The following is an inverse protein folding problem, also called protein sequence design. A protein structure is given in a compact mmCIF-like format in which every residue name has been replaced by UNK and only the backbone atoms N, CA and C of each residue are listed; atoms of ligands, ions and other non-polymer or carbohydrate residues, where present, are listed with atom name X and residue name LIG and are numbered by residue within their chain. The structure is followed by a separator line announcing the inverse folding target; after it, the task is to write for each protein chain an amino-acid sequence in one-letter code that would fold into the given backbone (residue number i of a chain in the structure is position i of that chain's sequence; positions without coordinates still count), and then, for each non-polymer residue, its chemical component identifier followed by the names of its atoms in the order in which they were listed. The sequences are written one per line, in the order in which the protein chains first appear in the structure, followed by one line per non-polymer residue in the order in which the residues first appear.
data_IF_002825594168
#
_entry.id   IF_002825594168
#
_cell.length_a   1.000
_cell.length_b   1.000
_cell.length_c   1.000
_cell.angle_alpha   90.00
_cell.angle_beta   90.00
_cell.angle_gamma   90.00
#
_symmetry.space_group_name_H-M   'P 1'
#
loop_
_entity.id
_entity.type
_entity.pdbx_description
1 polymer ?
#
# COMPACT_ATOMS: atom_id res chain seq x y z
N UNK A 1 20.70 -5.60 -13.30
CA UNK A 1 20.05 -6.67 -12.35
C UNK A 1 18.42 -6.28 -12.97
N UNK A 2 17.67 -7.62 -12.61
CA UNK A 2 16.55 -7.02 -13.85
C UNK A 2 15.37 -6.64 -12.58
N UNK A 3 14.94 -5.83 -13.51
CA UNK A 3 13.16 -5.11 -12.93
C UNK A 3 12.30 -6.47 -13.10
N UNK A 4 11.99 -6.88 -11.34
CA UNK A 4 11.14 -7.71 -10.72
C UNK A 4 9.82 -6.94 -10.68
N UNK A 5 8.63 -6.97 -11.64
CA UNK A 5 7.12 -6.84 -10.90
C UNK A 5 6.71 -8.03 -10.09
N UNK A 6 5.64 -7.57 -9.65
CA UNK A 6 4.59 -8.96 -8.90
C UNK A 6 3.98 -8.56 -8.56
N UNK A 7 2.65 -9.03 -8.86
CA UNK A 7 1.32 -8.38 -8.71
C UNK A 7 1.17 -9.05 -7.15
N UNK A 8 0.17 -8.39 -6.45
CA UNK A 8 -0.48 -7.98 -5.25
C UNK A 8 -1.15 -7.85 -4.68
N UNK A 9 -2.24 -8.13 -3.78
CA UNK A 9 -3.89 -8.33 -3.39
C UNK A 9 -3.27 -7.27 -2.14
N UNK A 10 -3.85 -5.84 -2.27
CA UNK A 10 -3.73 -5.00 -0.91
C UNK A 10 -4.75 -4.84 0.03
N UNK A 11 -5.03 -5.13 0.85
CA UNK A 11 -6.71 -4.80 1.76
C UNK A 11 -5.82 -3.81 3.06
N UNK A 12 -7.60 -2.88 3.17
CA UNK A 12 -7.17 -1.82 4.48
C UNK A 12 -7.17 -3.05 5.85
N UNK A 13 -6.11 -3.02 6.59
CA UNK A 13 -5.92 -3.34 7.52
C UNK A 13 -6.85 -3.07 8.83
N UNK A 14 -7.23 -1.84 8.84
CA UNK A 14 -8.39 -1.62 9.95
C UNK A 14 -9.69 -2.16 9.38
N UNK A 15 -9.84 -2.61 8.15
CA UNK A 15 -11.37 -3.42 8.00
C UNK A 15 -11.15 -4.40 8.45
N UNK A 16 -10.26 -4.98 7.62
CA UNK A 16 -9.77 -6.23 8.23
C UNK A 16 -10.21 -6.47 9.87
N UNK A 17 -9.61 -5.74 10.50
CA UNK A 17 -10.09 -5.70 12.21
C UNK A 17 -10.92 -5.58 12.33
N UNK A 18 -12.03 -5.02 11.87
CA UNK A 18 -13.38 -4.63 11.78
C UNK A 18 -13.91 -5.63 11.44
N UNK A 19 -13.63 -6.38 10.69
CA UNK A 19 -14.27 -7.44 10.42
C UNK A 19 -14.13 -8.63 10.88
N UNK A 20 -12.81 -8.88 11.25
CA UNK A 20 -12.38 -10.04 12.56
C UNK A 20 -13.37 -9.58 13.76
N UNK A 21 -13.87 -8.29 14.03
CA UNK A 21 -14.66 -8.20 15.03
C UNK A 21 -15.56 -8.26 14.66
N UNK A 22 -16.53 -8.16 13.76
CA UNK A 22 -18.25 -8.49 13.38
C UNK A 22 -18.55 -6.96 13.42
N UNK A 23 -18.02 -6.25 13.19
CA UNK A 23 -18.29 -5.24 13.19
C UNK A 23 -18.83 -4.48 11.77
N UNK A 24 -17.88 -4.92 11.00
CA UNK A 24 -18.09 -4.83 9.24
C UNK A 24 -18.40 -6.29 8.69
N UNK A 25 -19.47 -6.65 7.68
CA UNK A 25 -19.34 -8.00 6.88
C UNK A 25 -18.06 -8.23 6.29
N UNK A 26 -17.49 -9.05 6.03
CA UNK A 26 -16.08 -9.24 4.88
C UNK A 26 -15.88 -8.74 3.89
N UNK A 27 -17.10 -8.87 2.82
CA UNK A 27 -17.48 -8.16 1.84
C UNK A 27 -17.00 -6.54 1.50
N UNK A 28 -17.02 -5.97 2.50
CA UNK A 28 -17.10 -4.83 2.91
C UNK A 28 -15.59 -4.36 3.10
N UNK A 29 -14.86 -5.08 3.19
CA UNK A 29 -13.23 -4.82 3.29
C UNK A 29 -12.31 -4.15 2.02
N UNK A 30 -12.19 -3.12 1.94
CA UNK A 30 -11.57 -2.55 1.21
C UNK A 30 -10.57 -2.80 0.75
N UNK A 31 -10.40 -3.35 -0.94
CA UNK A 31 -8.35 -4.19 -1.44
C UNK A 31 -9.07 -3.40 -2.49
N UNK A 32 -7.48 -3.69 -3.23
CA UNK A 32 -7.09 -3.22 -4.49
C UNK A 32 -6.08 -4.44 -4.72
N UNK A 33 -5.87 -4.45 -6.39
CA UNK A 33 -4.80 -5.51 -7.05
C UNK A 33 -3.82 -4.68 -7.13
N UNK A 34 -2.73 -4.35 -7.57
CA UNK A 34 -2.01 -3.71 -8.33
C UNK A 34 -0.41 -4.58 -8.69
N UNK A 35 0.18 -4.39 -9.61
CA UNK A 35 1.31 -5.00 -9.87
C UNK A 35 2.40 -3.82 -9.63
N UNK A 36 3.30 -4.23 -8.56
CA UNK A 36 4.64 -3.33 -8.16
C UNK A 36 5.70 -3.47 -8.48
N UNK A 37 6.79 -2.57 -8.63
CA UNK A 37 8.42 -2.96 -8.40
C UNK A 37 8.95 -3.38 -7.26
N UNK A 38 9.42 -4.64 -7.18
CA UNK A 38 10.26 -4.95 -6.08
C UNK A 38 11.59 -4.07 -5.86
N UNK A 39 11.56 -3.28 -5.08
CA UNK A 39 12.56 -2.80 -4.22
C UNK A 39 13.04 -3.27 -3.13
N UNK A 40 14.11 -4.01 -3.10
CA UNK A 40 14.72 -4.22 -1.82
C UNK A 40 15.28 -2.90 -0.71
N UNK A 41 15.64 -1.89 -1.30
CA UNK A 41 15.99 -0.25 -0.98
C UNK A 41 14.75 0.32 -0.08
N UNK A 42 14.21 -0.04 -0.43
CA UNK A 42 12.36 0.87 0.26
C UNK A 42 12.20 0.14 1.76
N UNK A 43 12.36 0.91 2.60
CA UNK A 43 11.77 0.34 4.30
C UNK A 43 10.21 0.70 4.27
N UNK A 44 9.49 1.14 3.60
CA UNK A 44 7.99 1.55 3.04
C UNK A 44 7.28 1.30 2.08
N UNK A 45 6.24 0.67 2.00
CA UNK A 45 5.17 0.72 0.60
C UNK A 45 5.07 2.04 0.37
N UNK A 46 5.23 2.40 -0.97
CA UNK A 46 4.91 3.70 -1.45
C UNK A 46 3.50 3.15 -2.51
N UNK A 47 2.68 3.73 -2.24
CA UNK A 47 1.25 3.69 -2.97
C UNK A 47 0.57 5.21 -3.53
N UNK A 48 0.18 5.37 -4.73
CA UNK A 48 -0.07 6.04 -5.19
C UNK A 48 -1.35 6.87 -5.05
N UNK A 49 -1.64 8.17 -4.63
CA UNK A 49 -2.82 8.70 -4.22
C UNK A 49 -4.48 7.98 -4.27
N UNK A 50 -4.62 7.78 -5.67
CA UNK A 50 -5.48 7.26 -6.28
C UNK A 50 -6.05 5.88 -5.70
N UNK A 51 -4.90 4.98 -5.18
CA UNK A 51 -4.72 4.10 -4.39
C UNK A 51 -4.82 4.04 -2.81
N UNK A 52 -4.78 5.16 -2.67
CA UNK A 52 -4.76 5.54 -1.11
C UNK A 52 -6.14 6.20 -0.45
N UNK A 53 -6.67 6.47 -1.77
CA UNK A 53 -8.09 7.33 -1.64
C UNK A 53 -8.87 5.58 -1.53
N UNK A 54 -8.98 4.97 -2.58
CA UNK A 54 -9.61 3.93 -3.05
C UNK A 54 -9.42 2.46 -1.51
N UNK A 55 -8.41 2.32 -1.05
CA UNK A 55 -8.76 1.93 0.41
C UNK A 55 -8.91 2.24 1.51
N UNK A 56 -9.12 3.56 1.04
CA UNK A 56 -9.69 5.07 2.25
C UNK A 56 -8.84 4.31 3.53
N UNK A 57 -7.37 4.93 3.33
CA UNK A 57 -6.44 5.29 4.34
C UNK A 57 -6.07 6.38 5.33
N UNK A 58 -6.02 6.42 6.15
CA UNK A 58 -5.79 7.60 7.32
C UNK A 58 -4.80 8.15 6.68
N UNK A 59 -4.21 9.34 6.45
CA UNK A 59 -2.80 9.92 6.83
C UNK A 59 -2.15 9.68 8.27
N UNK A 60 -1.11 8.47 8.66
CA UNK A 60 -0.89 8.38 9.86
C UNK A 60 0.14 9.44 10.25
N UNK A 61 1.08 9.60 9.00
CA UNK A 61 2.32 10.57 9.25
C UNK A 61 2.45 11.38 8.28
N UNK A 62 3.12 12.46 8.11
CA UNK A 62 4.14 13.20 6.92
C UNK A 62 5.58 12.42 7.19
N UNK A 63 6.14 12.14 6.17
CA UNK A 63 7.19 11.79 6.19
C UNK A 63 7.94 12.39 5.09
N UNK A 64 9.22 13.40 5.38
CA UNK A 64 10.18 14.25 4.87
C UNK A 64 11.25 12.83 4.03
N UNK A 65 10.79 12.79 2.74
CA UNK A 65 12.15 11.56 1.99
C UNK A 65 13.38 12.44 1.24
N UNK A 66 14.37 11.89 2.01
CA UNK A 66 15.40 12.38 0.94
C UNK A 66 15.59 11.51 0.22
N UNK A 67 15.80 11.67 -1.53
CA UNK A 67 15.54 10.57 -2.52
C UNK A 67 17.72 11.03 -2.98
N UNK A 68 18.50 10.20 -3.01
CA UNK A 68 20.17 10.64 -3.55
C UNK A 68 19.64 9.93 -5.29
N UNK A 69 19.19 11.46 -5.85
CA UNK A 69 19.74 11.06 -7.20
C UNK A 69 21.14 10.35 -7.48
N UNK A 70 21.30 9.56 -8.04
CA UNK A 70 22.14 8.83 -8.60
C UNK A 70 22.73 9.43 -9.72
N UNK A 71 23.34 10.30 -10.13
CA UNK A 71 23.23 11.04 -11.31
C UNK A 71 24.57 9.95 -12.09
N UNK A 72 23.93 9.49 -13.75
CA UNK A 72 25.18 8.16 -14.39
C UNK A 72 24.85 8.96 -15.84
#
# INVERSE_FOLDING_TARGET
MGKVTVKAKIRNFLDEGMAQKGIIPPEEIRETEVEGLVDFGATLLTLPEEMVEKLGLTLGREIEVSYTVKSS
#
